data_IF_557029359196
#
_entry.id   IF_557029359196
#
_cell.length_a   1.000
_cell.length_b   1.000
_cell.length_c   1.000
_cell.angle_alpha   90.00
_cell.angle_beta   90.00
_cell.angle_gamma   90.00
#
_symmetry.space_group_name_H-M   'P 1'
#
loop_
_entity.id
_entity.type
_entity.pdbx_description
1 polymer ?
#
# COMPACT_ATOMS: atom_id res chain seq x y z
N UNK A 1 -1.45 -3.88 -52.88
CA UNK A 1 -1.37 -4.97 -52.68
C UNK A 1 0.05 -5.56 -51.75
N UNK A 2 0.27 -6.75 -50.92
CA UNK A 2 0.81 -6.90 -50.21
C UNK A 2 0.80 -6.67 -48.45
N UNK A 3 0.58 -7.22 -47.33
CA UNK A 3 0.07 -8.76 -47.57
C UNK A 3 -0.43 -8.66 -45.78
N UNK A 4 -1.62 -9.24 -45.86
CA UNK A 4 -1.89 -9.60 -44.17
C UNK A 4 -1.28 -11.16 -43.93
N UNK A 5 -0.97 -11.13 -42.81
CA UNK A 5 -0.90 -12.30 -41.72
C UNK A 5 -0.28 -11.97 -40.15
N UNK A 6 -0.52 -11.70 -39.18
CA UNK A 6 -1.42 -12.94 -38.31
C UNK A 6 -0.90 -14.08 -37.42
N UNK A 7 -0.79 -13.97 -36.05
CA UNK A 7 -1.13 -15.14 -35.59
C UNK A 7 -0.33 -15.36 -34.00
N UNK A 8 -1.75 -15.21 -33.15
CA UNK A 8 -1.60 -15.97 -31.74
C UNK A 8 -1.53 -17.89 -32.14
N UNK A 9 -1.27 -18.88 -31.63
CA UNK A 9 -2.03 -18.80 -30.42
C UNK A 9 -0.88 -20.02 -29.04
N UNK A 10 -1.91 -20.41 -27.90
CA UNK A 10 -1.25 -21.72 -27.80
C UNK A 10 -1.10 -21.12 -25.89
N UNK A 11 -1.73 -21.97 -24.50
CA UNK A 11 -2.35 -22.71 -24.14
C UNK A 11 -1.94 -23.58 -22.83
N UNK A 12 -2.91 -23.25 -21.72
CA UNK A 12 -3.51 -24.27 -21.02
C UNK A 12 -2.32 -25.15 -19.98
N UNK A 13 -2.83 -26.03 -18.65
CA UNK A 13 -2.07 -26.77 -17.85
C UNK A 13 -1.57 -26.04 -16.90
N UNK A 14 -1.83 -26.56 -15.64
CA UNK A 14 -1.89 -27.93 -14.92
C UNK A 14 -3.00 -27.59 -13.61
N UNK A 15 -3.79 -28.41 -12.60
CA UNK A 15 -4.41 -28.94 -11.91
C UNK A 15 -3.95 -29.41 -10.49
N UNK A 16 -4.70 -29.45 -9.39
CA UNK A 16 -4.40 -30.45 -8.45
C UNK A 16 -3.32 -31.22 -7.69
N UNK A 17 -2.34 -30.62 -6.80
CA UNK A 17 -2.81 -31.70 -5.25
C UNK A 17 -1.89 -30.82 -4.31
N UNK A 18 -2.28 -31.39 -2.98
CA UNK A 18 -3.34 -31.24 -2.26
C UNK A 18 -3.81 -31.08 -1.23
N UNK A 19 -4.90 -31.33 -0.60
CA UNK A 19 -5.30 -31.27 0.76
C UNK A 19 -4.29 -31.33 2.25
N UNK A 20 -3.71 -30.52 2.57
CA UNK A 20 -3.09 -30.80 4.13
C UNK A 20 -3.22 -29.48 5.15
N UNK A 21 -4.22 -28.95 5.72
CA UNK A 21 -5.03 -29.71 7.12
C UNK A 21 -4.97 -28.25 7.84
N UNK A 22 -5.80 -27.66 8.09
CA UNK A 22 -6.28 -26.79 9.60
C UNK A 22 -4.95 -26.02 10.01
N UNK A 23 -5.44 -24.53 9.48
CA UNK A 23 -4.80 -23.31 10.48
C UNK A 23 -5.91 -22.71 11.18
N UNK A 24 -5.83 -23.37 12.22
CA UNK A 24 -7.19 -22.87 13.19
C UNK A 24 -7.12 -21.76 13.46
N UNK A 25 -7.90 -20.31 13.45
CA UNK A 25 -7.64 -19.35 14.02
C UNK A 25 -7.13 -19.25 15.26
N UNK A 26 -6.27 -20.37 15.84
CA UNK A 26 -5.97 -19.94 17.39
C UNK A 26 -4.14 -19.78 17.46
N UNK A 27 -3.09 -19.75 16.38
CA UNK A 27 -2.01 -19.42 16.01
C UNK A 27 -1.67 -17.86 16.32
N UNK A 28 -2.14 -17.04 15.86
CA UNK A 28 -2.46 -15.51 15.80
C UNK A 28 -2.59 -14.67 17.27
N UNK A 29 -3.45 -15.50 18.25
CA UNK A 29 -3.79 -14.94 19.52
C UNK A 29 -4.59 -13.81 19.11
N UNK A 30 -5.34 -13.27 20.24
CA UNK A 30 -6.73 -12.15 20.04
C UNK A 30 -5.82 -11.03 19.85
N UNK A 31 -5.89 -10.07 18.47
CA UNK A 31 -5.63 -8.46 18.23
C UNK A 31 -5.43 -8.34 19.33
N UNK A 32 -4.59 -7.25 19.76
CA UNK A 32 -4.37 -5.74 20.16
C UNK A 32 -5.29 -4.88 19.42
N UNK A 33 -5.92 -4.04 20.56
CA UNK A 33 -6.43 -3.20 20.09
C UNK A 33 -5.85 -1.22 19.53
N UNK A 34 -5.15 -0.84 19.12
CA UNK A 34 -4.86 0.35 18.95
C UNK A 34 -5.42 1.37 19.18
N UNK A 35 -5.48 1.96 20.21
CA UNK A 35 -6.26 3.11 20.85
C UNK A 35 -6.45 4.41 19.97
N UNK A 36 -7.62 5.37 19.66
CA UNK A 36 -6.96 6.29 19.34
C UNK A 36 -6.13 7.81 19.89
N UNK A 37 -5.53 7.23 20.36
CA UNK A 37 -4.66 7.70 21.46
C UNK A 37 -3.36 7.79 20.99
N UNK A 38 -2.67 6.33 20.69
CA UNK A 38 -1.92 5.89 20.11
C UNK A 38 -1.95 6.13 18.38
N UNK A 39 -2.83 6.30 17.94
CA UNK A 39 -2.74 6.78 16.51
C UNK A 39 -3.00 8.27 16.42
N UNK A 40 -3.12 9.28 17.33
CA UNK A 40 -2.80 10.61 17.16
C UNK A 40 -1.55 10.91 17.41
N UNK A 41 -1.14 10.39 18.60
CA UNK A 41 0.38 10.20 18.86
C UNK A 41 1.61 10.10 17.82
N UNK A 42 1.21 8.65 17.13
CA UNK A 42 2.02 8.44 16.05
C UNK A 42 1.43 8.83 14.68
N UNK A 43 0.32 9.54 14.31
CA UNK A 43 0.20 10.27 13.19
C UNK A 43 0.62 11.79 13.57
N UNK A 44 0.66 12.50 14.68
CA UNK A 44 1.66 13.64 15.00
C UNK A 44 2.88 13.89 14.57
N UNK A 45 3.52 12.41 14.69
CA UNK A 45 4.90 12.47 14.26
C UNK A 45 4.83 12.89 12.24
N UNK A 46 3.74 13.01 12.07
CA UNK A 46 4.06 13.08 10.65
C UNK A 46 3.91 14.53 10.29
N UNK A 47 4.98 14.87 9.82
CA UNK A 47 5.06 16.49 9.62
C UNK A 47 6.33 16.68 8.53
N UNK A 48 5.66 18.03 7.78
CA UNK A 48 6.57 18.27 6.57
C UNK A 48 5.80 18.13 5.40
N UNK A 49 4.59 17.73 5.41
CA UNK A 49 4.00 17.65 3.79
C UNK A 49 2.52 17.39 4.53
N UNK A 50 1.75 17.64 3.38
CA UNK A 50 -0.10 17.35 3.75
C UNK A 50 -0.43 15.87 3.74
N UNK A 51 -0.98 15.91 5.17
CA UNK A 51 -1.35 14.21 4.85
C UNK A 51 -2.92 14.24 4.24
N UNK A 52 -3.35 15.52 3.68
CA UNK A 52 -4.76 14.94 3.24
C UNK A 52 -4.34 14.99 1.86
N UNK A 53 -3.50 14.82 1.29
CA UNK A 53 -3.29 14.60 -0.18
C UNK A 53 -3.22 13.43 -0.54
N UNK A 54 -4.05 12.47 -1.10
CA UNK A 54 -4.09 11.38 -1.41
C UNK A 54 -2.57 10.46 -2.26
N UNK A 55 -2.16 11.33 -2.99
CA UNK A 55 -0.73 11.11 -2.85
C UNK A 55 0.22 10.87 -2.22
N UNK A 56 0.03 11.21 -0.82
CA UNK A 56 0.84 11.09 0.64
C UNK A 56 0.43 10.16 1.07
N UNK A 57 -1.05 9.72 0.99
CA UNK A 57 -1.29 8.62 1.80
C UNK A 57 -0.61 6.86 2.07
N UNK A 58 -0.14 6.82 0.81
CA UNK A 58 1.51 5.58 0.96
C UNK A 58 2.11 6.02 1.94
N UNK A 59 2.86 7.32 2.10
CA UNK A 59 3.79 7.81 3.27
C UNK A 59 3.49 7.86 4.56
N UNK A 60 2.45 8.16 4.34
CA UNK A 60 1.66 8.47 5.82
C UNK A 60 1.17 7.42 6.43
N UNK A 61 0.39 6.70 6.37
CA UNK A 61 -0.17 5.23 6.38
C UNK A 61 1.06 4.18 6.68
N UNK A 62 1.50 3.94 5.75
CA UNK A 62 3.35 3.30 5.95
C UNK A 62 4.03 3.89 7.44
N UNK A 63 4.33 5.02 7.43
CA UNK A 63 4.64 5.61 8.82
C UNK A 63 3.91 5.07 10.07
N UNK A 64 2.91 5.70 9.83
CA UNK A 64 2.16 5.34 10.92
C UNK A 64 1.99 3.92 11.38
N UNK A 65 1.66 3.12 10.61
CA UNK A 65 1.76 1.40 11.18
C UNK A 65 3.22 1.21 11.06
N UNK A 66 4.28 1.97 10.62
CA UNK A 66 5.67 1.23 11.43
C UNK A 66 6.35 1.58 12.14
N UNK A 67 5.49 2.92 13.03
CA UNK A 67 5.63 3.20 13.99
C UNK A 67 4.84 2.73 14.90
N UNK A 68 4.26 2.20 14.90
CA UNK A 68 3.11 1.29 15.97
C UNK A 68 3.66 -0.05 16.08
N UNK A 69 4.00 -0.39 14.97
CA UNK A 69 4.47 -1.94 15.10
C UNK A 69 5.76 -2.17 15.48
N UNK A 70 6.81 -0.95 15.19
CA UNK A 70 7.96 -0.98 16.09
C UNK A 70 7.73 -0.47 17.90
N UNK A 71 6.98 0.34 18.30
CA UNK A 71 6.49 0.22 19.27
C UNK A 71 6.30 -1.13 19.93
N UNK A 72 5.26 -1.57 19.28
CA UNK A 72 4.77 -3.11 19.35
C UNK A 72 5.63 -4.23 19.62
N UNK A 73 6.52 -4.17 18.73
CA UNK A 73 7.56 -5.27 18.65
C UNK A 73 8.66 -5.02 20.06
N UNK A 74 8.88 -3.84 20.34
CA UNK A 74 9.77 -3.25 21.09
C UNK A 74 9.59 -3.59 22.68
N UNK A 75 8.04 -3.77 22.83
CA UNK A 75 7.42 -4.36 24.06
C UNK A 75 7.36 -6.06 24.24
N UNK A 76 6.55 -6.48 22.97
CA UNK A 76 6.50 -7.76 22.47
C UNK A 76 7.14 -8.51 21.48
N UNK A 77 8.25 -9.14 21.09
CA UNK A 77 8.62 -9.36 19.82
C UNK A 77 7.35 -10.32 19.14
N UNK A 78 6.50 -11.30 19.79
CA UNK A 78 6.17 -12.68 19.75
C UNK A 78 4.27 -11.79 20.08
N UNK A 79 4.30 -10.68 20.42
CA UNK A 79 3.21 -10.32 20.71
C UNK A 79 1.87 -10.49 19.45
N UNK A 80 0.62 -10.17 19.62
CA UNK A 80 -0.45 -10.46 19.17
C UNK A 80 -0.50 -8.85 18.12
N UNK A 81 -1.56 -9.48 17.26
CA UNK A 81 -1.00 -8.92 15.84
C UNK A 81 -2.14 -6.80 16.10
N UNK A 82 -1.64 -6.60 16.13
CA UNK A 82 -2.40 -5.23 16.05
C UNK A 82 -3.80 -4.56 15.17
N UNK A 83 -4.79 -4.60 15.86
CA UNK A 83 -6.33 -4.33 15.16
C UNK A 83 -6.66 -2.50 15.47
N UNK A 84 -6.80 -2.07 14.16
CA UNK A 84 -6.92 -0.40 13.94
C UNK A 84 -7.65 -0.52 13.58
N UNK A 85 -9.15 -0.17 14.27
CA UNK A 85 -10.63 0.16 13.49
C UNK A 85 -10.92 1.22 12.78
N UNK A 86 -11.73 0.87 11.75
CA UNK A 86 -11.73 2.10 10.76
C UNK A 86 -12.03 3.36 11.26
N UNK A 87 -13.01 3.48 12.97
CA UNK A 87 -13.69 4.53 13.38
C UNK A 87 -12.77 5.18 14.62
N UNK A 88 -11.70 4.15 15.22
CA UNK A 88 -10.55 4.95 16.01
C UNK A 88 -9.27 6.10 14.68
N UNK A 89 -9.31 4.85 13.42
CA UNK A 89 -8.45 5.87 12.71
C UNK A 89 -8.95 7.20 12.48
N UNK A 90 -10.17 6.81 11.84
CA UNK A 90 -10.81 8.39 11.23
C UNK A 90 -10.89 9.02 12.31
N UNK A 91 -11.03 8.81 13.69
CA UNK A 91 -11.20 10.19 14.73
C UNK A 91 -9.86 10.59 14.57
N UNK A 92 -9.11 9.56 15.01
CA UNK A 92 -7.52 10.15 14.79
C UNK A 92 -6.96 11.38 14.01
N UNK A 93 -7.19 11.05 12.59
CA UNK A 93 -7.01 11.75 11.29
C UNK A 93 -8.03 13.09 11.78
N UNK A 94 -9.29 13.03 12.11
CA UNK A 94 -9.71 14.17 12.03
C UNK A 94 -9.11 14.93 13.43
N UNK A 95 -8.37 14.49 14.56
CA UNK A 95 -8.13 15.35 15.49
C UNK A 95 -6.96 16.33 15.52
N UNK A 96 -5.91 15.21 14.33
CA UNK A 96 -4.19 15.18 13.88
C UNK A 96 -4.61 16.41 12.93
N UNK A 97 -5.43 16.37 12.04
CA UNK A 97 -5.52 17.25 10.83
C UNK A 97 -6.67 18.37 10.99
N UNK A 98 -7.54 18.56 12.44
CA UNK A 98 -8.05 19.84 12.89
C UNK A 98 -9.26 20.23 11.43
N UNK A 99 -9.72 18.83 10.98
CA UNK A 99 -10.77 18.80 9.85
C UNK A 99 -12.20 18.41 9.99
N UNK A 100 -13.46 19.45 9.99
CA UNK A 100 -14.71 18.78 10.46
C UNK A 100 -14.91 17.14 9.16
N UNK A 101 -15.92 15.93 10.08
CA UNK A 101 -16.14 15.03 9.02
C UNK A 101 -16.45 15.39 7.69
N UNK A 102 -17.44 16.35 7.43
CA UNK A 102 -17.53 16.58 6.08
C UNK A 102 -15.82 17.53 5.11
N UNK A 103 -14.91 18.18 5.65
CA UNK A 103 -14.06 18.66 5.58
C UNK A 103 -13.04 17.35 4.85
N UNK A 104 -12.64 15.84 5.59
CA UNK A 104 -11.57 15.24 5.28
C UNK A 104 -12.20 14.71 4.02
N UNK A 105 -10.43 14.21 3.78
CA UNK A 105 -10.52 14.23 2.52
C UNK A 105 -11.14 12.59 2.11
N UNK A 106 -12.25 12.03 0.47
CA UNK A 106 -12.91 11.55 0.23
C UNK A 106 -12.25 10.43 0.42
N UNK A 107 -10.81 9.93 -0.15
CA UNK A 107 -10.48 8.65 0.40
C UNK A 107 -10.63 8.24 1.96
N UNK A 108 -10.37 8.85 2.88
CA UNK A 108 -10.58 9.09 4.59
C UNK A 108 -11.93 9.13 4.63
N UNK A 109 -13.18 9.37 4.42
CA UNK A 109 -14.32 9.68 4.45
C UNK A 109 -14.72 8.23 4.38
N UNK A 110 -14.46 7.60 2.75
CA UNK A 110 -14.86 6.30 2.36
C UNK A 110 -14.22 5.14 3.17
N UNK A 111 -13.11 5.28 3.40
CA UNK A 111 -12.50 4.11 4.65
C UNK A 111 -13.28 4.10 5.75
N UNK A 112 -13.51 5.02 6.05
CA UNK A 112 -14.59 5.10 7.59
C UNK A 112 -16.11 4.51 7.16
N UNK A 113 -16.35 5.26 5.93
CA UNK A 113 -17.85 4.67 6.10
C UNK A 113 -18.19 3.32 5.66
N UNK A 114 -17.09 3.00 4.89
CA UNK A 114 -16.97 1.48 4.56
C UNK A 114 -16.69 0.51 5.73
N UNK A 115 -16.22 0.90 7.11
CA UNK A 115 -15.86 0.35 7.71
C UNK A 115 -14.22 -0.11 7.74
N UNK A 116 -13.44 0.15 7.04
CA UNK A 116 -12.08 -0.33 7.06
C UNK A 116 -11.16 -0.15 7.76
N UNK A 117 -11.21 -1.74 8.31
CA UNK A 117 -10.32 -1.93 9.58
C UNK A 117 -8.56 -2.33 8.90
N UNK A 118 -7.43 -1.95 9.97
CA UNK A 118 -6.37 -2.69 9.43
C UNK A 118 -5.67 -3.74 10.64
N UNK A 119 -5.25 -4.73 9.90
CA UNK A 119 -4.62 -5.57 10.84
C UNK A 119 -3.43 -5.58 10.23
N UNK A 120 -2.40 -5.63 11.55
CA UNK A 120 -0.88 -5.60 11.26
C UNK A 120 0.08 -6.45 12.01
N UNK A 121 0.75 -7.27 11.15
CA UNK A 121 1.07 -8.65 11.83
C UNK A 121 2.75 -7.97 11.94
N UNK A 122 3.28 -7.67 13.03
CA UNK A 122 4.49 -7.36 12.74
C UNK A 122 5.74 -8.66 13.82
N UNK A 123 5.51 -9.68 13.59
CA UNK A 123 6.03 -10.85 14.01
C UNK A 123 7.23 -11.09 13.25
N UNK A 124 8.27 -10.83 12.87
CA UNK A 124 9.08 -11.11 12.04
C UNK A 124 9.02 -12.40 11.17
N UNK A 125 9.29 -13.84 12.32
CA UNK A 125 9.43 -14.61 12.21
C UNK A 125 7.80 -15.29 11.46
N UNK A 126 6.80 -14.37 11.33
CA UNK A 126 5.34 -14.61 10.50
C UNK A 126 5.29 -13.62 9.15
N UNK A 127 6.73 -13.43 8.54
CA UNK A 127 6.57 -11.81 7.40
C UNK A 127 7.42 -12.83 6.83
N UNK A 128 8.93 -12.62 7.25
CA UNK A 128 10.03 -12.56 6.30
C UNK A 128 10.71 -14.11 6.62
N UNK A 129 10.49 -15.02 5.51
CA UNK A 129 10.77 -16.65 5.46
C UNK A 129 12.91 -16.61 5.33
N UNK A 130 12.73 -15.74 4.11
CA UNK A 130 14.33 -15.52 3.28
C UNK A 130 14.59 -14.19 2.97
N UNK A 131 15.52 -13.79 2.78
CA UNK A 131 16.35 -12.54 2.07
C UNK A 131 16.86 -13.31 1.29
N UNK A 132 16.84 -12.83 -0.25
CA UNK A 132 17.36 -14.48 -1.79
C UNK A 132 17.86 -12.91 -2.46
N UNK A 133 17.95 -11.38 -1.92
CA UNK A 133 18.53 -10.43 -2.81
C UNK A 133 18.89 -9.17 -2.07
N UNK A 134 19.53 -8.34 -2.20
CA UNK A 134 19.64 -7.17 -0.88
C UNK A 134 19.63 -7.29 0.38
N UNK A 135 19.73 -5.80 1.08
CA UNK A 135 19.60 -6.10 2.71
C UNK A 135 18.65 -6.69 3.42
N UNK A 136 19.09 -7.16 4.16
CA UNK A 136 17.37 -7.62 5.47
C UNK A 136 16.69 -6.59 5.92
N UNK A 137 15.57 -5.98 5.99
CA UNK A 137 14.80 -5.50 6.93
C UNK A 137 14.75 -4.99 7.84
N UNK A 138 14.82 -3.29 8.34
CA UNK A 138 14.89 -3.33 9.47
C UNK A 138 13.62 -3.96 10.49
N UNK A 139 12.54 -3.49 9.55
CA UNK A 139 10.96 -3.86 10.21
C UNK A 139 10.31 -4.70 8.69
N UNK A 140 9.88 -5.92 9.15
CA UNK A 140 8.52 -6.48 8.04
C UNK A 140 7.26 -6.22 8.56
N UNK A 141 6.07 -6.18 8.33
CA UNK A 141 4.83 -6.36 8.21
C UNK A 141 4.00 -6.80 7.54
N UNK A 142 3.34 -7.82 7.95
CA UNK A 142 2.38 -8.06 7.21
C UNK A 142 0.97 -7.38 6.98
N UNK A 143 -0.06 -6.44 6.21
CA UNK A 143 -1.03 -5.46 6.66
C UNK A 143 -2.04 -6.33 5.80
N UNK A 144 -3.39 -6.19 6.08
CA UNK A 144 -4.46 -6.34 5.82
C UNK A 144 -5.56 -5.36 6.13
N UNK A 145 -5.60 -4.51 5.46
CA UNK A 145 -6.91 -3.80 4.83
C UNK A 145 -8.17 -5.11 4.98
N UNK A 146 -9.42 -4.23 5.03
CA UNK A 146 -10.56 -5.02 4.99
C UNK A 146 -11.81 -4.40 5.91
N UNK A 147 -13.13 -4.38 5.48
CA UNK A 147 -14.30 -4.43 6.20
C UNK A 147 -15.30 -5.70 5.69
N UNK A 148 -16.05 -5.48 6.62
CA UNK A 148 -16.93 -6.62 7.03
C UNK A 148 -18.09 -6.88 5.43
N UNK A 149 -17.92 -8.70 5.57
CA UNK A 149 -18.79 -8.81 4.85
C UNK A 149 -20.22 -9.40 5.33
N UNK A 150 -21.40 -7.91 5.01
CA UNK A 150 -22.72 -8.05 5.47
C UNK A 150 -23.28 -8.06 4.49
N UNK A 151 -24.78 -8.67 4.48
CA UNK A 151 -25.71 -8.90 3.35
C UNK A 151 -25.69 -7.47 2.69
N UNK A 152 -25.39 -7.16 1.23
CA UNK A 152 -25.28 -5.77 0.91
C UNK A 152 -24.01 -5.12 0.71
N UNK A 153 -22.98 -5.77 1.58
CA UNK A 153 -21.52 -5.18 1.79
C UNK A 153 -21.26 -5.09 0.09
N UNK A 154 -20.58 -3.83 -0.74
CA UNK A 154 -20.03 -4.07 -1.48
C UNK A 154 -18.40 -4.98 -1.58
N UNK A 155 -18.49 -5.45 -2.85
CA UNK A 155 -17.19 -6.42 -2.92
C UNK A 155 -15.66 -5.42 -3.10
N UNK A 156 -16.09 -4.46 -3.98
CA UNK A 156 -15.34 -3.43 -4.03
C UNK A 156 -15.58 -2.15 -3.82
N UNK A 157 -14.62 -1.00 -4.31
CA UNK A 157 -15.64 0.34 -4.42
C UNK A 157 -14.55 1.31 -5.07
N UNK A 158 -15.14 2.09 -5.92
CA UNK A 158 -13.88 3.31 -6.46
C UNK A 158 -14.83 4.64 -6.12
N UNK A 159 -13.73 4.94 -6.05
CA UNK A 159 -13.64 6.83 -6.20
C UNK A 159 -12.76 8.07 -7.32
N UNK A 160 -12.97 8.83 -7.75
CA UNK A 160 -12.59 9.88 -8.26
C UNK A 160 -11.54 10.45 -7.08
N UNK A 161 -10.25 10.62 -7.45
CA UNK A 161 -9.23 11.64 -6.49
C UNK A 161 -9.19 12.53 -7.94
N UNK A 162 -9.77 13.81 -7.28
CA UNK A 162 -9.70 14.72 -8.22
C UNK A 162 -8.78 15.85 -7.70
N UNK A 163 -8.17 15.92 -6.54
CA UNK A 163 -6.95 16.41 -6.04
C UNK A 163 -5.75 15.89 -5.86
N UNK A 164 -5.59 14.87 -6.51
CA UNK A 164 -4.33 14.46 -7.04
C UNK A 164 -4.01 14.86 -8.46
N UNK A 165 -2.33 15.10 -9.11
CA UNK A 165 -2.53 15.31 -10.21
C UNK A 165 -1.54 13.91 -10.77
N UNK A 166 -1.66 13.36 -11.99
CA UNK A 166 -2.82 14.33 -12.67
C UNK A 166 -4.23 12.79 -11.95
N UNK A 167 -4.99 13.39 -11.74
CA UNK A 167 -6.82 13.18 -11.39
C UNK A 167 -6.52 11.31 -11.25
N UNK A 168 -7.00 10.74 -10.52
CA UNK A 168 -7.25 9.07 -10.07
C UNK A 168 -8.13 8.27 -9.92
N UNK A 169 -8.86 7.43 -10.93
CA UNK A 169 -9.79 6.94 -10.25
C UNK A 169 -8.69 5.52 -9.63
N UNK A 170 -9.44 5.42 -8.22
CA UNK A 170 -9.10 4.13 -7.44
C UNK A 170 -10.02 3.59 -6.64
N UNK A 171 -9.63 2.08 -6.87
CA UNK A 171 -10.89 0.77 -6.64
C UNK A 171 -9.92 0.25 -5.56
N UNK A 172 -10.94 0.24 -4.28
CA UNK A 172 -10.40 -0.28 -3.38
C UNK A 172 -11.36 -2.05 -3.70
N UNK A 173 -10.54 -2.89 -3.29
CA UNK A 173 -11.82 -4.86 -2.95
C UNK A 173 -11.59 -4.53 -1.76
N UNK A 174 -12.79 -5.58 -1.39
CA UNK A 174 -12.64 -5.63 0.03
C UNK A 174 -11.95 -6.05 1.18
N UNK A 175 -10.91 -6.78 0.58
CA UNK A 175 -9.76 -7.30 0.75
C UNK A 175 -8.65 -6.83 -0.08
N UNK A 176 -7.34 -5.93 0.84
CA UNK A 176 -6.16 -5.47 0.63
C UNK A 176 -5.11 -6.19 1.44
N UNK A 177 -4.42 -6.58 0.93
CA UNK A 177 -3.29 -7.30 1.21
C UNK A 177 -1.60 -6.66 0.57
N UNK A 178 -1.00 -6.53 1.88
CA UNK A 178 0.21 -5.66 1.48
C UNK A 178 1.81 -6.50 2.57
N UNK A 179 3.11 -6.51 2.44
CA UNK A 179 3.97 -6.64 2.64
C UNK A 179 4.71 -5.05 2.98
N UNK A 180 4.69 -4.23 4.11
CA UNK A 180 5.33 -3.55 4.62
C UNK A 180 6.59 -3.74 4.97
N UNK A 181 7.59 -3.03 4.21
CA UNK A 181 8.97 -3.05 5.00
C UNK A 181 9.84 -1.97 4.83
N UNK A 182 10.80 -2.21 6.31
CA UNK A 182 11.54 -0.47 6.18
C UNK A 182 12.75 -0.92 5.99
N UNK A 183 13.71 -0.39 5.44
CA UNK A 183 14.77 -0.38 4.91
C UNK A 183 15.57 1.48 5.57
N UNK A 184 16.70 1.39 5.97
CA UNK A 184 18.04 2.73 5.77
C UNK A 184 16.97 3.80 4.97
N UNK A 185 16.71 3.57 3.82
CA UNK A 185 16.73 4.54 3.06
C UNK A 185 15.48 4.13 1.94
N UNK A 186 14.29 3.03 1.73
CA UNK A 186 13.40 3.62 1.56
C UNK A 186 12.13 2.82 2.60
N UNK A 187 10.93 2.79 2.12
CA UNK A 187 9.95 1.75 2.63
C UNK A 187 9.52 1.12 1.25
N UNK A 188 9.12 -0.18 1.62
CA UNK A 188 8.75 -0.72 0.62
C UNK A 188 7.57 -1.52 0.76
N UNK A 189 6.45 -1.52 -0.42
CA UNK A 189 5.38 -2.36 -0.44
C UNK A 189 5.27 -2.86 -1.08
N UNK A 190 5.04 -4.07 -0.73
CA UNK A 190 5.53 -5.54 -1.76
C UNK A 190 4.16 -6.67 -1.89
N UNK A 191 4.16 -7.62 -2.71
CA UNK A 191 2.97 -8.18 -3.24
C UNK A 191 0.90 -7.62 -2.81
N UNK A 192 1.51 -6.19 -3.35
CA UNK A 192 0.14 -5.49 -2.94
C UNK A 192 -0.72 -6.02 -3.91
N UNK A 193 -1.97 -6.60 -2.97
CA UNK A 193 -3.44 -7.37 -3.70
C UNK A 193 -4.58 -6.31 -3.23
N UNK A 194 -5.52 -6.26 -3.69
CA UNK A 194 -7.11 -5.60 -3.35
C UNK A 194 -6.97 -4.32 -3.99
N UNK A 195 -5.76 -3.43 -4.48
CA UNK A 195 -5.84 -2.35 -5.31
C UNK A 195 -5.32 -2.28 -6.44
N UNK A 196 -6.62 -1.20 -7.37
CA UNK A 196 -6.20 -0.81 -8.93
C UNK A 196 -6.85 0.55 -8.46
N UNK A 197 -6.14 1.23 -9.51
CA UNK A 197 -5.76 2.33 -10.16
C UNK A 197 -5.84 2.45 -11.39
N UNK A 198 -6.24 4.24 -11.88
CA UNK A 198 -5.93 4.21 -13.30
C UNK A 198 -5.65 5.85 -13.60
N UNK A 199 -5.17 6.70 -13.82
CA UNK A 199 -5.32 7.54 -14.25
C UNK A 199 -6.46 8.25 -15.06
N UNK A 200 -7.18 9.43 -14.75
CA UNK A 200 -8.31 9.90 -15.50
C UNK A 200 -8.31 11.51 -16.20
N UNK A 201 -7.38 11.88 -15.81
CA UNK A 201 -6.45 13.03 -16.99
C UNK A 201 -5.05 13.34 -17.26
N UNK A 202 -4.84 13.89 -17.73
CA UNK A 202 -2.95 14.31 -18.31
C UNK A 202 -2.58 13.63 -19.15
N UNK A 203 -1.65 13.55 -19.75
CA UNK A 203 -0.65 12.88 -20.48
C UNK A 203 -0.67 11.49 -19.93
N UNK A 204 -0.86 11.07 -19.09
CA UNK A 204 -1.16 9.32 -18.44
C UNK A 204 -2.35 8.80 -18.77
N UNK A 205 -3.13 10.09 -18.31
CA UNK A 205 -4.62 9.94 -19.09
C UNK A 205 -4.75 8.95 -19.99
N UNK A 206 -3.93 9.77 -21.26
CA UNK A 206 -3.67 9.31 -22.43
C UNK A 206 -3.16 8.10 -22.91
N UNK A 207 -2.25 7.81 -22.64
CA UNK A 207 -1.59 6.68 -22.27
C UNK A 207 -2.17 5.47 -21.60
N UNK A 208 -2.73 5.82 -20.70
CA UNK A 208 -3.89 4.39 -19.54
C UNK A 208 -4.84 4.80 -20.18
N UNK A 209 -5.45 5.57 -20.93
CA UNK A 209 -6.45 5.60 -21.49
C UNK A 209 -7.63 4.10 -22.75
N UNK A 210 -6.24 3.49 -23.12
CA UNK A 210 -6.10 2.25 -24.09
C UNK A 210 -5.82 1.36 -22.94
N UNK A 211 -5.94 1.51 -21.78
CA UNK A 211 -4.80 0.52 -20.91
C UNK A 211 -5.79 0.23 -19.17
N UNK A 212 -6.93 0.42 -19.36
CA UNK A 212 -7.96 -0.39 -17.90
C UNK A 212 -7.22 -0.33 -16.78
N UNK A 213 -7.85 -0.90 -15.39
CA UNK A 213 -6.81 -1.53 -14.59
C UNK A 213 -6.28 -1.90 -14.16
N UNK A 214 -4.88 -1.33 -13.61
CA UNK A 214 -3.88 -2.15 -13.29
C UNK A 214 -3.58 -2.10 -11.64
N UNK A 215 -2.81 -3.41 -11.57
CA UNK A 215 -3.01 -3.72 -10.25
C UNK A 215 -1.36 -3.31 -9.54
N UNK A 216 -1.32 -2.37 -8.94
CA UNK A 216 0.40 -2.24 -8.03
C UNK A 216 0.50 -3.47 -7.59
N UNK A 217 2.44 -3.70 -7.91
CA UNK A 217 2.23 -5.29 -7.11
C UNK A 217 3.51 -4.84 -6.38
N UNK A 218 4.53 -3.92 -6.47
CA UNK A 218 5.50 -3.27 -5.64
C UNK A 218 5.21 -1.51 -5.75
N UNK A 219 5.35 -1.03 -4.80
CA UNK A 219 5.67 0.20 -4.82
C UNK A 219 7.07 0.33 -3.57
N UNK A 220 8.09 1.00 -4.38
CA UNK A 220 8.96 1.32 -3.73
C UNK A 220 9.14 3.17 -3.22
N UNK A 221 9.19 3.82 -2.02
CA UNK A 221 9.48 5.11 -1.79
C UNK A 221 10.40 5.86 -1.06
N UNK A 222 11.15 6.75 -1.43
CA UNK A 222 12.21 7.43 -0.22
C UNK A 222 11.95 8.85 -0.53
N UNK A 223 12.34 9.50 0.84
CA UNK A 223 12.15 10.98 0.78
C UNK A 223 13.80 11.93 0.75
N UNK A 224 13.39 12.87 0.11
CA UNK A 224 15.25 13.92 0.19
C UNK A 224 15.04 14.49 1.66
N UNK A 225 16.11 15.46 1.08
CA UNK A 225 16.12 16.30 2.43
C UNK A 225 14.99 17.52 2.42
N UNK A 226 14.51 18.09 1.33
CA UNK A 226 13.88 19.18 1.63
C UNK A 226 12.12 18.29 0.92
N UNK A 227 12.17 17.40 1.58
CA UNK A 227 10.79 16.06 2.04
C UNK A 227 10.19 16.20 0.70
N UNK A 228 11.24 15.97 -0.43
CA UNK A 228 9.96 15.30 -2.14
C UNK A 228 10.16 14.11 -1.51
N UNK A 229 9.14 13.36 -1.88
CA UNK A 229 8.80 11.96 -2.40
C UNK A 229 9.29 11.89 -3.54
N UNK A 230 10.39 10.52 -4.01
CA UNK A 230 10.46 9.71 -5.32
C UNK A 230 9.74 8.24 -4.80
N UNK A 231 9.18 8.11 -5.85
CA UNK A 231 8.28 6.53 -5.88
C UNK A 231 8.56 6.19 -7.36
N UNK A 232 9.06 4.74 -6.68
CA UNK A 232 8.70 3.77 -7.69
C UNK A 232 8.41 2.74 -7.52
N UNK A 233 7.29 2.61 -8.42
CA UNK A 233 5.96 1.78 -8.65
C UNK A 233 6.47 0.94 -9.42
N UNK A 234 6.22 -0.29 -9.22
CA UNK A 234 5.38 -1.35 -10.50
C UNK A 234 4.35 -2.17 -10.54
N UNK A 235 3.68 -1.99 -12.20
CA UNK A 235 2.39 -2.73 -11.87
C UNK A 235 2.62 -3.90 -12.83
N UNK A 236 1.26 -4.66 -12.86
CA UNK A 236 1.33 -5.48 -13.51
C UNK A 236 -0.35 -5.14 -14.44
N UNK A 237 -0.14 -5.50 -15.35
CA UNK A 237 -1.41 -5.73 -16.46
C UNK A 237 -1.24 -7.21 -17.49
N UNK A 238 -2.17 -7.56 -16.91
CA UNK A 238 -2.19 -8.83 -17.70
C UNK A 238 -0.84 -9.77 -18.25
N UNK A 239 -0.08 -9.80 -19.17
CA UNK A 239 0.94 -10.62 -18.87
C UNK A 239 2.20 -9.93 -18.89
N UNK A 240 1.92 -8.04 -18.72
CA UNK A 240 3.09 -7.29 -18.90
C UNK A 240 3.41 -6.76 -17.50
N UNK A 241 4.69 -6.15 -16.96
CA UNK A 241 4.89 -5.37 -16.70
C UNK A 241 5.60 -3.86 -16.69
N UNK A 242 5.01 -2.70 -15.88
CA UNK A 242 5.17 -1.63 -16.44
C UNK A 242 5.93 -1.44 -15.31
N UNK A 243 6.95 -0.17 -14.93
CA UNK A 243 7.47 0.25 -13.93
C UNK A 243 7.56 1.67 -14.16
N UNK A 244 7.11 2.64 -13.33
CA UNK A 244 6.98 4.12 -13.42
C UNK A 244 8.15 4.92 -12.06
N UNK A 245 8.69 5.85 -11.99
CA UNK A 245 8.80 7.10 -11.43
C UNK A 245 7.94 8.02 -11.22
N UNK A 246 7.62 8.47 -10.30
CA UNK A 246 7.18 9.47 -9.92
C UNK A 246 7.33 10.68 -8.77
N UNK A 247 7.83 11.61 -8.81
CA UNK A 247 7.84 12.66 -7.89
C UNK A 247 6.53 13.29 -7.23
N UNK A 248 6.79 13.56 -5.54
CA UNK A 248 5.37 13.97 -4.95
C UNK A 248 5.68 15.06 -4.27
N UNK A 249 5.26 16.07 -4.47
CA UNK A 249 6.08 17.01 -3.76
C UNK A 249 5.09 17.16 -1.92
N UNK A 250 5.78 17.61 -1.27
CA UNK A 250 5.25 17.78 0.20
C UNK A 250 3.39 18.29 0.24
N UNK A 251 2.92 19.63 -0.53
CA UNK A 251 1.45 19.60 -0.79
C UNK A 251 0.70 18.46 -1.36
N UNK A 252 0.99 17.47 -1.81
CA UNK A 252 0.65 16.45 -2.73
C UNK A 252 0.34 16.66 -4.20
N UNK A 253 1.42 17.29 -4.79
CA UNK A 253 1.15 17.53 -6.29
C UNK A 253 2.58 16.79 -6.96
N UNK A 254 1.62 15.55 -7.81
CA UNK A 254 2.58 14.75 -8.20
C UNK A 254 3.05 15.27 -9.65
N UNK A 255 4.44 14.58 -10.47
CA UNK A 255 4.83 14.63 -11.29
C UNK A 255 5.44 13.49 -11.75
N UNK A 256 5.31 12.87 -13.22
CA UNK A 256 5.98 12.08 -13.80
C UNK A 256 7.62 12.15 -13.98
N UNK A 257 8.08 10.80 -13.56
CA UNK A 257 9.51 10.99 -13.55
C UNK A 257 10.80 12.29 -12.81
N UNK A 258 11.26 12.19 -12.72
CA UNK A 258 12.46 13.06 -12.02
C UNK A 258 12.33 14.62 -12.25
N UNK A 259 12.56 15.79 -11.69
CA UNK A 259 13.02 17.05 -12.01
C UNK A 259 14.47 17.38 -12.69
N UNK A 260 14.12 17.54 -14.06
CA UNK A 260 15.56 18.44 -14.59
C UNK A 260 16.50 18.85 -12.92
N UNK A 261 17.81 19.06 -13.34
CA UNK A 261 19.03 19.39 -12.53
C UNK A 261 18.50 19.08 -11.37
N UNK A 262 18.01 17.74 -10.45
CA UNK A 262 18.09 17.55 -9.36
C UNK A 262 19.26 15.99 -9.13
N UNK A 263 20.29 16.02 -8.63
CA UNK A 263 21.28 14.80 -8.75
C UNK A 263 20.73 13.74 -7.36
N UNK A 264 20.81 14.68 -6.41
CA UNK A 264 20.29 14.15 -5.56
C UNK A 264 19.08 12.96 -5.63
N UNK A 265 17.63 13.57 -6.18
CA UNK A 265 16.84 12.31 -6.70
C UNK A 265 16.91 11.58 -7.60
N UNK A 266 18.24 11.72 -8.28
CA UNK A 266 19.26 10.66 -9.09
C UNK A 266 19.27 9.67 -8.00
N UNK A 267 20.25 9.84 -7.28
CA UNK A 267 20.40 9.17 -6.21
C UNK A 267 19.60 8.41 -5.52
N UNK A 268 18.32 8.81 -5.64
CA UNK A 268 17.67 8.27 -4.72
C UNK A 268 16.69 7.21 -5.84
N UNK A 269 16.45 7.55 -6.62
CA UNK A 269 16.09 6.63 -7.92
C UNK A 269 16.96 5.70 -7.83
N UNK A 270 18.39 5.73 -8.06
CA UNK A 270 19.10 4.80 -7.96
C UNK A 270 19.12 3.38 -7.20
N UNK A 271 19.33 4.25 -5.86
CA UNK A 271 18.80 3.31 -4.47
C UNK A 271 17.48 2.51 -4.70
N UNK A 272 16.29 3.00 -4.97
CA UNK A 272 14.86 2.47 -5.57
C UNK A 272 15.05 1.44 -6.43
N UNK A 273 15.84 1.49 -7.40
CA UNK A 273 16.37 0.25 -8.26
C UNK A 273 17.26 -0.67 -7.72
N UNK A 274 17.89 -0.76 -6.59
CA UNK A 274 18.70 -2.01 -5.96
C UNK A 274 17.72 -3.15 -6.03
N UNK A 275 18.28 -3.87 -6.29
CA UNK A 275 17.60 -5.16 -5.99
C UNK A 275 17.04 -6.04 -4.98
N UNK A 276 16.03 -5.94 -4.55
CA UNK A 276 15.53 -6.50 -3.20
C UNK A 276 14.53 -7.76 -4.03
N UNK A 277 14.68 -8.63 -3.17
CA UNK A 277 13.81 -10.11 -3.19
C UNK A 277 13.80 -11.16 -2.13
N UNK A 278 12.69 -10.45 -1.19
CA UNK A 278 12.68 -11.32 -0.15
C UNK A 278 11.28 -12.79 -0.30
N UNK A 279 11.70 -13.67 0.30
CA UNK A 279 10.39 -14.57 0.17
C UNK A 279 10.08 -14.81 1.80
N UNK A 280 8.73 -14.51 1.55
CA UNK A 280 7.67 -14.36 2.91
C UNK A 280 6.74 -15.52 3.19
N UNK A 281 6.38 -15.86 4.35
CA UNK A 281 5.76 -16.68 4.62
C UNK A 281 3.95 -16.33 4.18
N UNK A 282 3.56 -17.38 4.25
CA UNK A 282 1.97 -16.74 3.78
C UNK A 282 1.10 -16.25 4.69
N UNK A 283 0.57 -15.21 3.92
CA UNK A 283 -0.77 -14.26 4.32
C UNK A 283 -1.37 -15.31 5.08
N UNK A 284 -1.87 -14.95 6.73
CA UNK A 284 -2.47 -16.01 7.62
C UNK A 284 -3.98 -15.85 6.63
N UNK A 285 -4.66 -17.09 6.36
CA UNK A 285 -5.62 -16.99 5.95
C UNK A 285 -7.17 -15.85 6.80
N UNK A 286 -7.53 -15.44 5.85
CA UNK A 286 -8.45 -14.40 6.73
C UNK A 286 -10.12 -15.47 7.24
N UNK A 287 -10.26 -15.39 8.17
CA UNK A 287 -11.12 -15.92 9.31
C UNK A 287 -12.73 -15.38 8.56
N UNK A 288 -13.36 -16.15 7.73
CA UNK A 288 -14.36 -15.82 6.89
C UNK A 288 -15.52 -16.09 8.15
N UNK A 289 -16.11 -14.71 8.78
CA UNK A 289 -17.16 -15.16 9.89
C UNK A 289 -18.03 -14.17 9.33
#
# INVERSE_FOLDING_TARGET
MKTVQALAPFLLAWWQVGVASDLHPSSLGRPLAVTEEMLVAAMQTQTGYDVTATTNVARFEGNVLLLLARQAQARNPQGSPLLIKHDDWFRAFLRVTHLSPQQAPLFSRLAFEHRQQMLVDYRAGGVVKAVTRGPTPKLAVNVLVSWPQEPGSPQAYSFEDTLSTPHLRVTNHRVITYRLLEYDDMLVYDEVSGLTGRPTTGLLGLLFKLVGDSRAIQSRLSISADGLQVNRTRVKKGGFRIEATVTIQPDGRAHKGLPQNRPDLRALERRLKRPIAVRYHPFPPLEQK
#
